data_IF_417631552563
#
_entry.id   IF_417631552563
#
_cell.length_a   1.000
_cell.length_b   1.000
_cell.length_c   1.000
_cell.angle_alpha   90.00
_cell.angle_beta   90.00
_cell.angle_gamma   90.00
#
_symmetry.space_group_name_H-M   'P 1'
#
loop_
_entity.id
_entity.type
_entity.pdbx_description
1 polymer ?
#
# COMPACT_ATOMS: atom_id res chain seq x y z
N UNK A 1 11.12 0.75 3.99
CA UNK A 1 10.08 1.18 3.08
C UNK A 1 9.68 1.26 2.00
N UNK A 2 8.63 0.36 1.44
CA UNK A 2 8.27 -0.05 0.32
C UNK A 2 7.33 0.89 -0.30
N UNK A 3 7.80 1.32 -1.74
CA UNK A 3 6.63 1.97 -2.47
C UNK A 3 6.19 1.47 -3.61
N UNK A 4 4.94 2.74 -4.06
CA UNK A 4 3.87 1.70 -5.34
C UNK A 4 3.22 3.26 -5.67
N UNK A 5 3.90 3.45 -7.01
CA UNK A 5 3.23 4.22 -7.48
C UNK A 5 1.67 3.83 -7.90
N UNK A 6 1.08 4.59 -7.78
CA UNK A 6 -0.58 3.97 -8.61
C UNK A 6 -0.79 5.97 -9.35
N UNK A 7 -1.69 5.52 -10.00
CA UNK A 7 -2.62 6.78 -10.74
C UNK A 7 -2.73 7.70 -10.14
N UNK A 8 -3.52 7.69 -8.84
CA UNK A 8 -4.21 8.19 -7.80
C UNK A 8 -3.35 8.69 -6.69
N UNK A 9 -2.04 7.87 -6.68
CA UNK A 9 -1.37 8.26 -5.00
C UNK A 9 0.03 7.05 -5.21
N UNK A 10 0.88 7.89 -4.43
CA UNK A 10 1.96 7.23 -3.93
C UNK A 10 1.45 6.12 -2.58
N UNK A 11 1.48 5.00 -2.80
CA UNK A 11 1.59 4.19 -1.44
C UNK A 11 2.47 3.74 -0.83
N UNK A 12 2.79 3.43 0.73
CA UNK A 12 3.84 3.65 1.39
C UNK A 12 3.74 2.43 2.12
N UNK A 13 4.67 1.33 2.18
CA UNK A 13 4.67 0.45 3.33
C UNK A 13 5.63 0.51 4.32
N UNK A 14 5.38 1.28 5.86
CA UNK A 14 6.92 1.59 6.44
C UNK A 14 6.34 1.26 7.99
N UNK A 15 7.30 0.92 8.82
CA UNK A 15 7.52 0.48 9.98
C UNK A 15 8.10 1.35 10.88
N UNK A 16 7.06 1.49 11.63
CA UNK A 16 6.81 2.56 13.03
C UNK A 16 8.02 2.31 14.10
N UNK A 17 8.38 1.24 14.15
CA UNK A 17 9.13 0.20 15.48
C UNK A 17 8.12 -0.50 15.76
N UNK A 18 6.89 -0.64 15.77
CA UNK A 18 6.16 -1.37 16.50
C UNK A 18 5.39 -1.99 15.36
N UNK A 19 4.63 -1.12 14.33
CA UNK A 19 3.71 -2.02 13.58
C UNK A 19 4.22 -1.94 12.05
N UNK A 20 3.82 -2.21 11.06
CA UNK A 20 3.82 -2.07 9.74
C UNK A 20 2.08 -1.08 9.60
N UNK A 21 2.64 0.25 8.78
CA UNK A 21 1.21 0.98 8.45
C UNK A 21 1.23 1.51 6.71
N UNK A 22 0.31 1.44 6.07
CA UNK A 22 0.43 1.74 5.17
C UNK A 22 -0.60 3.55 4.84
N UNK A 23 0.37 3.90 3.76
CA UNK A 23 -0.32 5.00 3.96
C UNK A 23 -0.62 5.36 2.40
N UNK A 24 -1.01 6.63 1.95
CA UNK A 24 -1.24 6.76 0.34
C UNK A 24 -0.92 8.54 0.53
N UNK A 25 0.01 9.18 -0.04
CA UNK A 25 0.91 10.66 -0.30
C UNK A 25 0.78 11.32 1.18
N UNK A 26 1.81 10.23 2.00
CA UNK A 26 1.66 10.73 3.40
C UNK A 26 0.53 10.73 4.63
N UNK A 27 -0.88 9.97 4.03
CA UNK A 27 -1.89 9.75 4.76
C UNK A 27 -1.64 8.59 4.85
N UNK A 28 -1.56 8.19 6.40
CA UNK A 28 -2.18 6.80 6.68
C UNK A 28 -3.18 6.27 6.78
N UNK A 29 -3.44 5.21 6.74
CA UNK A 29 -4.81 4.59 5.96
C UNK A 29 -5.23 3.60 7.10
N UNK A 30 -4.23 2.53 7.61
CA UNK A 30 -4.51 1.33 8.43
C UNK A 30 -2.89 0.72 8.91
N UNK A 31 -2.70 0.05 9.95
CA UNK A 31 -1.62 -0.16 10.83
C UNK A 31 -2.04 -2.33 9.82
N UNK A 32 -0.54 -2.85 10.24
CA UNK A 32 -0.88 -4.42 9.88
C UNK A 32 0.32 -4.73 10.57
N UNK A 33 0.42 -6.23 11.15
CA UNK A 33 1.23 -6.98 11.88
C UNK A 33 2.69 -7.43 10.92
N UNK A 34 2.24 -7.28 9.29
CA UNK A 34 3.07 -7.40 8.59
C UNK A 34 2.99 -6.60 7.48
N UNK A 35 4.26 -6.36 6.54
CA UNK A 35 3.93 -5.77 4.90
C UNK A 35 3.44 -6.40 4.44
N UNK A 36 3.54 -7.99 4.29
CA UNK A 36 2.87 -8.76 3.45
C UNK A 36 1.03 -8.49 3.56
N UNK A 37 0.92 -8.36 4.71
CA UNK A 37 -0.77 -8.12 4.61
C UNK A 37 -1.11 -6.85 4.29
N UNK A 38 -0.19 -6.17 4.33
CA UNK A 38 -0.47 -4.38 3.44
C UNK A 38 -0.78 -4.23 2.46
N UNK A 39 0.11 -4.96 1.56
CA UNK A 39 0.23 -5.19 0.00
C UNK A 39 -0.62 -5.87 -0.39
N UNK A 40 -1.43 -7.04 0.70
CA UNK A 40 -2.02 -7.57 0.13
C UNK A 40 -4.15 -6.85 0.05
N UNK A 41 -3.41 -5.56 0.66
CA UNK A 41 -5.07 -4.95 0.95
C UNK A 41 -4.65 -3.98 -0.27
N UNK A 42 -3.62 -3.57 -0.33
CA UNK A 42 -3.66 -3.04 -2.03
C UNK A 42 -3.81 -3.50 -3.10
N UNK A 43 -3.29 -4.93 -3.12
CA UNK A 43 -3.71 -6.38 -4.11
C UNK A 43 -5.08 -5.88 -3.88
N UNK A 44 -5.92 -5.90 -3.33
CA UNK A 44 -7.43 -6.45 -3.39
C UNK A 44 -8.11 -4.98 -3.38
N UNK A 45 -7.85 -4.22 -3.49
CA UNK A 45 -7.92 -2.84 -3.65
C UNK A 45 -9.76 -2.47 -2.38
N UNK A 46 -9.02 -2.68 -1.21
CA UNK A 46 -9.39 -2.37 -0.13
C UNK A 46 -8.84 -1.59 1.10
N UNK A 47 -8.47 -0.63 1.01
CA UNK A 47 -7.54 0.19 1.57
C UNK A 47 -8.22 1.08 2.36
N UNK A 48 -9.26 1.35 1.95
CA UNK A 48 -9.68 2.38 2.53
C UNK A 48 -9.67 3.82 1.56
N UNK A 49 -8.89 3.93 0.73
CA UNK A 49 -8.52 5.05 0.22
C UNK A 49 -9.62 4.75 -1.54
N UNK A 50 -10.93 5.22 -1.53
CA UNK A 50 -11.75 5.46 -2.64
C UNK A 50 -11.09 5.37 -3.89
N UNK A 51 -10.30 6.19 -3.96
CA UNK A 51 -9.73 6.74 -5.51
C UNK A 51 -9.00 5.98 -6.33
N UNK A 52 -8.74 4.58 -5.22
CA UNK A 52 -7.64 3.32 -5.59
C UNK A 52 -8.83 2.44 -5.30
N UNK A 53 -9.79 2.51 -4.27
CA UNK A 53 -10.51 0.75 -4.22
C UNK A 53 -11.40 0.96 -5.39
N UNK A 54 -11.78 1.99 -5.93
CA UNK A 54 -12.75 1.71 -7.42
C UNK A 54 -12.62 1.63 -7.94
N UNK A 55 -10.98 1.89 -8.62
CA UNK A 55 -10.61 1.17 -9.45
C UNK A 55 -10.18 -0.94 -9.31
N UNK A 56 -10.90 -1.01 -8.60
CA UNK A 56 -11.25 -2.72 -8.55
C UNK A 56 -11.75 -3.18 -10.03
N UNK A 57 -11.20 -4.10 -10.53
CA UNK A 57 -11.47 -4.57 -11.58
C UNK A 57 -11.33 -3.83 -12.64
N UNK A 58 -10.68 -2.30 -12.85
CA UNK A 58 -10.15 -1.74 -13.80
C UNK A 58 -8.95 -1.31 -13.79
N UNK A 59 -8.18 -1.43 -12.70
CA UNK A 59 -6.61 -1.20 -12.82
C UNK A 59 -6.03 -2.26 -11.66
N UNK A 60 -5.32 -3.19 -11.83
CA UNK A 60 -4.57 -4.41 -11.17
C UNK A 60 -3.56 -3.79 -10.55
N UNK A 61 -4.16 -3.84 -8.99
CA UNK A 61 -3.11 -3.49 -8.05
C UNK A 61 -1.61 -4.95 -8.57
N UNK A 62 -0.07 -4.12 -7.42
CA UNK A 62 1.00 -5.37 -7.48
C UNK A 62 0.64 -6.55 -6.82
N UNK A 63 1.04 -7.56 -7.56
CA UNK A 63 0.49 -8.74 -6.72
C UNK A 63 1.13 -9.47 -5.63
N UNK A 64 2.58 -9.19 -5.52
CA UNK A 64 3.02 -8.77 -4.35
C UNK A 64 4.42 -7.67 -3.99
N UNK A 65 4.60 -7.92 -2.65
CA UNK A 65 6.03 -7.07 -2.75
C UNK A 65 7.33 -6.67 -3.39
N UNK A 66 7.34 -8.17 -4.45
CA UNK A 66 8.44 -7.70 -5.36
C UNK A 66 8.08 -6.78 -6.04
N UNK A 67 6.92 -6.54 -6.26
CA UNK A 67 6.68 -5.15 -7.45
C UNK A 67 6.51 -4.16 -6.55
N UNK A 68 6.82 -3.91 -5.53
CA UNK A 68 7.07 -2.34 -4.56
C UNK A 68 8.39 -2.43 -4.90
N UNK A 69 8.95 -1.24 -5.04
CA UNK A 69 9.80 -0.28 -4.52
C UNK A 69 10.51 -0.45 -3.88
N UNK A 70 12.02 -1.28 -2.85
CA UNK A 70 11.81 -1.21 -1.58
C UNK A 70 13.31 0.63 -1.39
N UNK A 71 12.87 1.17 -0.60
CA UNK A 71 13.95 2.37 0.16
C UNK A 71 13.83 1.72 1.11
N UNK A 72 15.16 2.37 1.19
CA UNK A 72 16.12 2.47 2.87
C UNK A 72 16.26 4.00 3.19
N UNK A 73 15.50 3.77 4.56
CA UNK A 73 15.71 5.31 5.32
C UNK A 73 17.14 5.48 5.78
#
# INVERSE_FOLDING_TARGET
MYLFRSKVGTFCICWDGIRWYLAVNGNVLDVYDSPIAAADNVYLHVTGYMPWDRLDGIIDGPTDLSEWSFVEI
#
